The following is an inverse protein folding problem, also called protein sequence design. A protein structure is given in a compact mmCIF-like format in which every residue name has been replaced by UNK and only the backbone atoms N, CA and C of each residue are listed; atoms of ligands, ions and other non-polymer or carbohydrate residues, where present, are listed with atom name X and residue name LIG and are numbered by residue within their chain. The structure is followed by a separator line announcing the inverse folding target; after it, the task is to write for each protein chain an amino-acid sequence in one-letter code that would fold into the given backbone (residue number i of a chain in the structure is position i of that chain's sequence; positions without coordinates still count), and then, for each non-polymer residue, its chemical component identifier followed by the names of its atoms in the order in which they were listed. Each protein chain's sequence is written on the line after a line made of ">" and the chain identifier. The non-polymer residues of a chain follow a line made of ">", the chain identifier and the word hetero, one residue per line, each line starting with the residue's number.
data_IF_688800373137
#
_entry.id   IF_688800373137
#
_cell.length_a   1.000
_cell.length_b   1.000
_cell.length_c   1.000
_cell.angle_alpha   90.00
_cell.angle_beta   90.00
_cell.angle_gamma   90.00
#
_symmetry.space_group_name_H-M   'P 1'
#
loop_
_entity.id
_entity.type
_entity.pdbx_description
1 polymer ?
#
# COMPACT_ATOMS: atom_id res chain seq x y z
N UNK A 1 11.04 19.88 -1.19
CA UNK A 1 10.23 18.78 -2.13
C UNK A 1 9.28 18.12 -1.41
N UNK A 2 8.31 17.90 -2.05
CA UNK A 2 6.73 17.73 -1.37
C UNK A 2 6.66 16.47 -0.89
N UNK A 3 6.78 16.25 0.57
CA UNK A 3 6.40 15.03 1.42
C UNK A 3 4.86 14.35 1.56
N UNK A 4 3.87 15.05 0.77
CA UNK A 4 2.33 14.82 0.77
C UNK A 4 1.83 13.49 -0.02
N UNK A 5 2.91 13.00 -0.49
CA UNK A 5 2.38 11.33 -1.58
C UNK A 5 2.84 10.23 -0.05
N UNK A 6 3.76 10.66 0.31
CA UNK A 6 4.41 9.52 1.87
C UNK A 6 3.20 9.72 2.80
N UNK A 7 3.17 11.15 2.90
CA UNK A 7 2.19 11.23 3.93
C UNK A 7 1.02 10.61 3.82
N UNK A 8 0.19 10.72 2.89
CA UNK A 8 -1.17 10.28 1.97
C UNK A 8 -0.92 8.61 2.16
N UNK A 9 0.57 8.20 1.80
CA UNK A 9 0.66 6.88 1.73
C UNK A 9 0.90 6.22 3.14
N UNK A 10 1.51 6.53 4.27
CA UNK A 10 1.51 5.90 5.63
C UNK A 10 -0.16 6.33 6.54
N UNK A 11 -0.97 7.61 5.84
CA UNK A 11 -2.15 7.56 6.15
C UNK A 11 -3.05 6.79 6.28
N UNK A 12 -2.72 5.91 5.10
CA UNK A 12 -3.63 5.07 4.45
C UNK A 12 -3.71 3.56 5.00
N UNK A 13 -1.87 3.39 5.26
CA UNK A 13 -1.28 2.23 5.72
C UNK A 13 -1.66 1.94 7.21
N UNK A 14 -1.58 3.00 7.89
CA UNK A 14 -2.58 3.74 9.20
C UNK A 14 -3.65 2.95 9.23
N UNK A 15 -4.67 3.73 8.51
CA UNK A 15 -6.11 3.40 8.29
C UNK A 15 -6.51 1.97 7.98
N UNK A 16 -6.18 1.34 7.25
CA UNK A 16 -6.35 -0.14 6.33
C UNK A 16 -5.58 -1.08 6.74
N UNK A 17 -4.38 -0.51 7.58
CA UNK A 17 -4.02 -2.26 8.25
C UNK A 17 -3.58 -2.18 9.50
N UNK A 18 -3.32 -1.21 10.25
CA UNK A 18 -2.03 -1.31 11.50
C UNK A 18 -3.08 -0.63 12.72
N UNK A 19 -4.26 -0.12 12.33
CA UNK A 19 -5.38 0.30 13.52
C UNK A 19 -6.61 -0.75 13.40
N UNK A 20 -6.59 -2.09 12.43
CA UNK A 20 -7.51 -3.09 12.13
C UNK A 20 -6.53 -4.05 12.57
N UNK A 21 -5.54 -4.21 12.88
CA UNK A 21 -4.94 -5.47 13.43
C UNK A 21 -4.34 -5.33 14.95
N UNK A 22 -3.95 -6.33 15.63
CA UNK A 22 -3.30 -6.07 17.08
C UNK A 22 -2.31 -6.99 16.87
N UNK A 23 -0.49 -6.83 17.32
CA UNK A 23 1.09 -7.01 16.49
C UNK A 23 1.38 -7.66 17.95
N UNK A 24 1.85 -8.81 18.37
CA UNK A 24 1.87 -9.51 19.54
C UNK A 24 3.90 -8.68 19.03
N UNK A 25 4.41 -8.82 18.43
CA UNK A 25 5.41 -8.84 18.14
C UNK A 25 6.29 -7.82 17.15
N UNK A 26 7.48 -7.39 16.76
CA UNK A 26 8.08 -6.86 16.01
C UNK A 26 8.01 -7.43 14.46
N UNK A 27 8.76 -8.77 14.62
CA UNK A 27 8.95 -9.48 13.19
C UNK A 27 7.40 -9.44 12.63
N UNK A 28 6.18 -9.45 13.52
CA UNK A 28 4.41 -9.92 13.17
C UNK A 28 4.11 -8.35 12.29
N UNK A 29 4.77 -7.34 13.35
CA UNK A 29 4.53 -5.78 12.47
C UNK A 29 5.34 -5.83 11.26
N UNK A 30 6.54 -5.89 10.99
CA UNK A 30 7.48 -5.86 10.06
C UNK A 30 6.25 -6.88 8.86
N UNK A 31 6.67 -7.80 8.74
CA UNK A 31 5.61 -8.88 7.78
C UNK A 31 4.08 -8.29 7.45
N UNK A 32 3.68 -7.75 8.37
CA UNK A 32 2.30 -6.62 7.82
C UNK A 32 2.41 -6.02 7.17
N UNK A 33 3.67 -5.12 7.24
CA UNK A 33 3.84 -3.92 6.40
C UNK A 33 4.65 -4.19 5.18
N UNK A 34 5.53 -5.32 5.31
CA UNK A 34 6.08 -5.90 3.92
C UNK A 34 4.83 -6.06 2.79
N UNK A 35 3.71 -7.40 3.43
CA UNK A 35 2.97 -7.19 2.92
C UNK A 35 1.63 -6.28 2.15
N UNK A 36 1.69 -5.43 2.89
CA UNK A 36 0.89 -4.11 2.41
C UNK A 36 1.61 -3.19 1.91
N UNK A 37 2.41 -3.40 1.63
CA UNK A 37 3.45 -2.46 0.43
C UNK A 37 3.21 -3.60 -0.57
N UNK A 38 3.54 -4.70 -0.43
CA UNK A 38 3.41 -5.71 -2.10
C UNK A 38 1.94 -5.23 -2.81
N UNK A 39 1.12 -5.63 -1.44
CA UNK A 39 -0.25 -5.27 -1.93
C UNK A 39 -0.77 -3.98 -2.66
N UNK A 40 -0.44 -2.95 -2.01
CA UNK A 40 -0.64 -1.61 -2.29
C UNK A 40 0.12 -1.44 -3.65
N UNK A 41 1.54 -1.68 -4.24
CA UNK A 41 2.25 -1.74 -5.22
C UNK A 41 1.40 -2.62 -6.68
N UNK A 42 1.17 -3.95 -6.23
CA UNK A 42 1.13 -4.95 -7.17
C UNK A 42 -0.81 -5.18 -7.21
N UNK A 43 -1.21 -5.17 -6.26
CA UNK A 43 -2.46 -5.79 -6.38
C UNK A 43 -3.78 -4.50 -5.84
N UNK A 44 -3.18 -3.14 -5.78
CA UNK A 44 -4.42 -2.26 -5.15
C UNK A 44 -4.97 -2.17 -6.45
N UNK A 45 -6.53 -2.52 -6.12
CA UNK A 45 -7.25 -2.01 -7.63
C UNK A 45 -7.56 -0.58 -7.54
N UNK A 46 -7.16 -0.03 -8.29
CA UNK A 46 -7.43 1.48 -8.14
C UNK A 46 -8.31 1.62 -9.29
N UNK A 47 -9.30 2.35 -9.16
CA UNK A 47 -10.53 2.59 -9.75
C UNK A 47 -10.51 3.78 -10.57
N UNK A 48 -9.60 4.54 -10.57
CA UNK A 48 -8.54 5.66 -11.29
C UNK A 48 -7.34 4.86 -12.46
N UNK A 49 -7.55 3.68 -12.80
CA UNK A 49 -6.48 3.27 -13.29
C UNK A 49 -7.17 2.18 -14.24
N UNK A 50 -8.66 2.46 -14.38
CA UNK A 50 -9.90 1.57 -15.38
C UNK A 50 -9.25 -0.17 -14.21
N UNK A 51 -9.72 0.09 -13.49
CA UNK A 51 -9.15 -1.15 -12.13
C UNK A 51 -8.14 -2.22 -12.66
N UNK A 52 -7.25 -1.61 -13.19
CA UNK A 52 -5.90 -1.80 -13.07
C UNK A 52 -4.71 -2.20 -12.06
N UNK A 53 -3.78 -2.81 -11.70
CA UNK A 53 -3.29 -2.47 -10.11
C UNK A 53 -2.08 -1.53 -10.78
N UNK A 54 -1.47 -0.90 -9.93
CA UNK A 54 -0.39 0.05 -10.57
C UNK A 54 0.58 -0.74 -10.93
N UNK A 55 0.90 -1.77 -10.90
CA UNK A 55 1.89 -2.66 -11.75
C UNK A 55 1.74 -2.48 -13.12
N UNK A 56 0.04 -2.82 -13.26
CA UNK A 56 -0.20 -3.45 -14.76
C UNK A 56 -0.53 -1.98 -15.30
N UNK A 57 -0.25 -1.15 -14.82
CA UNK A 57 -0.80 0.28 -15.55
C UNK A 57 0.38 0.67 -15.97
N UNK A 58 1.92 0.39 -14.86
CA UNK A 58 3.19 0.80 -15.30
C UNK A 58 4.20 0.08 -16.34
N UNK A 59 3.31 -1.12 -17.05
CA UNK A 59 3.41 -2.13 -17.82
C UNK A 59 3.22 -1.91 -19.20
N UNK A 60 1.90 -1.26 -19.00
CA UNK A 60 0.97 -0.80 -20.26
C UNK A 60 1.11 0.72 -21.12
N UNK A 61 2.20 0.88 -19.86
CA UNK A 61 2.94 2.56 -20.36
C UNK A 61 4.23 2.08 -21.38
N UNK A 62 4.66 1.45 -21.88
CA UNK A 62 5.98 1.33 -22.45
C UNK A 62 5.47 1.18 -23.67
#
# INVERSE_FOLDING_TARGET
>A
MDNGPMEAFWGTLKCEMYHLNSYHTFEELEKAIDAYIYFYTNQRIQAKLNGLSPKEYWTKAV
#
